data_IF_403047795087
#
_entry.id   IF_403047795087
#
_cell.length_a   1.000
_cell.length_b   1.000
_cell.length_c   1.000
_cell.angle_alpha   90.00
_cell.angle_beta   90.00
_cell.angle_gamma   90.00
#
_symmetry.space_group_name_H-M   'P 1'
#
loop_
_entity.id
_entity.type
_entity.pdbx_description
1 polymer ?
2 polymer ?
3 non-polymer ?
4 non-polymer ?
5 non-polymer ?
6 water ?
#
# COMPACT_ATOMS: atom_id res chain seq x y z
N UNK A 1 2.00 1.61 23.79
CA UNK A 1 2.79 2.85 24.11
C UNK A 1 4.18 2.52 24.58
N UNK A 2 4.71 1.37 24.15
CA UNK A 2 6.03 0.93 24.61
C UNK A 2 7.14 1.82 24.09
N UNK A 3 6.86 2.67 23.11
CA UNK A 3 7.86 3.59 22.59
C UNK A 3 7.71 4.99 23.17
N UNK A 4 6.80 5.16 24.11
CA UNK A 4 6.52 6.48 24.62
C UNK A 4 7.68 7.12 25.35
N UNK A 5 8.60 6.31 25.89
CA UNK A 5 9.73 6.87 26.62
C UNK A 5 10.95 7.16 25.74
N UNK A 6 10.92 6.78 24.46
CA UNK A 6 12.04 7.02 23.57
C UNK A 6 11.86 8.30 22.75
N UNK A 7 12.95 9.03 22.61
CA UNK A 7 12.95 10.28 21.84
C UNK A 7 12.52 10.01 20.41
N UNK A 8 11.81 10.96 19.82
CA UNK A 8 11.42 10.83 18.41
C UNK A 8 12.63 10.58 17.52
N UNK A 9 13.70 11.34 17.72
CA UNK A 9 14.84 11.21 16.82
C UNK A 9 15.49 9.84 16.95
N UNK A 10 15.51 9.30 18.18
CA UNK A 10 16.07 7.96 18.41
C UNK A 10 15.22 6.90 17.74
N UNK A 11 13.88 7.08 17.75
CA UNK A 11 12.99 6.13 17.06
C UNK A 11 13.25 6.12 15.56
N UNK A 12 13.44 7.30 14.97
CA UNK A 12 13.74 7.39 13.54
C UNK A 12 15.10 6.76 13.26
N UNK A 13 16.10 7.07 14.10
CA UNK A 13 17.42 6.48 13.91
C UNK A 13 17.34 4.95 13.95
N UNK A 14 16.61 4.40 14.93
CA UNK A 14 16.48 2.95 15.08
C UNK A 14 15.63 2.33 13.97
N UNK A 15 14.60 3.03 13.47
CA UNK A 15 13.90 2.56 12.28
C UNK A 15 14.85 2.34 11.12
N UNK A 16 15.79 3.28 10.93
CA UNK A 16 16.76 3.12 9.84
C UNK A 16 17.72 1.97 10.10
N UNK A 17 18.12 1.74 11.34
CA UNK A 17 18.92 0.56 11.65
C UNK A 17 18.15 -0.73 11.41
N UNK A 18 16.90 -0.79 11.87
CA UNK A 18 16.08 -1.96 11.65
C UNK A 18 15.94 -2.26 10.16
N UNK A 19 15.75 -1.23 9.34
CA UNK A 19 15.70 -1.45 7.89
C UNK A 19 17.00 -2.12 7.40
N UNK A 20 18.14 -1.64 7.87
CA UNK A 20 19.41 -2.22 7.42
C UNK A 20 19.54 -3.66 7.86
N UNK A 21 18.97 -3.99 9.01
CA UNK A 21 19.00 -5.34 9.54
C UNK A 21 17.85 -6.20 9.04
N UNK A 22 17.00 -5.68 8.18
CA UNK A 22 15.80 -6.38 7.68
C UNK A 22 14.90 -6.84 8.83
N UNK A 23 14.79 -5.99 9.84
CA UNK A 23 13.94 -6.27 11.00
C UNK A 23 12.70 -5.37 10.88
N UNK A 24 11.78 -5.77 9.99
CA UNK A 24 10.70 -4.86 9.65
C UNK A 24 9.63 -4.73 10.71
N UNK A 25 9.41 -5.76 11.54
CA UNK A 25 8.48 -5.61 12.64
C UNK A 25 9.01 -4.58 13.64
N UNK A 26 10.29 -4.65 13.96
CA UNK A 26 10.90 -3.62 14.79
C UNK A 26 10.76 -2.25 14.14
N UNK A 27 11.05 -2.18 12.84
CA UNK A 27 10.99 -0.93 12.12
C UNK A 27 9.60 -0.32 12.20
N UNK A 28 8.57 -1.16 12.07
CA UNK A 28 7.20 -0.67 12.14
C UNK A 28 6.87 -0.16 13.53
N UNK A 29 7.33 -0.86 14.56
CA UNK A 29 7.06 -0.42 15.91
C UNK A 29 7.75 0.91 16.20
N UNK A 30 9.00 1.07 15.75
CA UNK A 30 9.69 2.34 15.90
C UNK A 30 8.95 3.47 15.18
N UNK A 31 8.51 3.22 13.95
CA UNK A 31 7.83 4.28 13.23
C UNK A 31 6.43 4.55 13.78
N UNK A 32 5.73 3.53 14.27
CA UNK A 32 4.48 3.81 14.98
C UNK A 32 4.75 4.73 16.18
N UNK A 33 5.81 4.43 16.93
CA UNK A 33 6.19 5.26 18.06
C UNK A 33 6.48 6.69 17.64
N UNK A 34 7.20 6.87 16.54
CA UNK A 34 7.48 8.22 16.02
C UNK A 34 6.19 8.94 15.63
N UNK A 35 5.30 8.27 14.91
CA UNK A 35 4.02 8.88 14.56
C UNK A 35 3.28 9.34 15.82
N UNK A 36 3.22 8.49 16.85
CA UNK A 36 2.49 8.81 18.07
C UNK A 36 3.10 9.94 18.88
N UNK A 37 4.29 10.42 18.51
CA UNK A 37 4.78 11.65 19.14
C UNK A 37 3.94 12.85 18.76
N UNK A 38 3.16 12.76 17.68
CA UNK A 38 2.19 13.78 17.34
C UNK A 38 2.64 14.82 16.35
N UNK A 39 3.90 14.81 15.95
CA UNK A 39 4.38 15.77 14.96
C UNK A 39 4.19 15.20 13.56
N UNK A 40 4.01 16.09 12.59
CA UNK A 40 3.95 15.66 11.20
C UNK A 40 5.25 14.98 10.81
N UNK A 41 5.16 14.14 9.77
CA UNK A 41 6.31 13.39 9.29
C UNK A 41 6.89 14.07 8.07
N UNK A 42 8.22 14.05 7.97
CA UNK A 42 8.86 14.52 6.76
C UNK A 42 8.71 13.50 5.63
N UNK A 43 9.16 13.91 4.43
CA UNK A 43 9.13 13.00 3.28
C UNK A 43 9.88 11.71 3.58
N UNK A 44 11.09 11.82 4.12
CA UNK A 44 11.89 10.64 4.41
C UNK A 44 11.19 9.78 5.44
N UNK A 45 10.61 10.41 6.46
CA UNK A 45 9.94 9.66 7.53
C UNK A 45 8.69 8.96 7.01
N UNK A 46 7.94 9.60 6.11
CA UNK A 46 6.79 8.94 5.51
C UNK A 46 7.23 7.68 4.77
N UNK A 47 8.36 7.76 4.07
CA UNK A 47 8.86 6.60 3.34
C UNK A 47 9.21 5.49 4.32
N UNK A 48 9.85 5.83 5.45
CA UNK A 48 10.20 4.82 6.43
C UNK A 48 8.96 4.10 6.96
N UNK A 49 7.93 4.88 7.25
CA UNK A 49 6.66 4.32 7.73
C UNK A 49 6.12 3.34 6.71
N UNK A 50 6.13 3.75 5.45
CA UNK A 50 5.62 2.92 4.37
C UNK A 50 6.45 1.66 4.17
N UNK A 51 7.79 1.79 4.17
CA UNK A 51 8.65 0.62 4.01
C UNK A 51 8.39 -0.40 5.12
N UNK A 52 8.26 0.08 6.35
CA UNK A 52 8.14 -0.85 7.48
C UNK A 52 6.88 -1.69 7.36
N UNK A 53 5.74 -1.04 7.20
CA UNK A 53 4.48 -1.76 7.18
C UNK A 53 4.25 -2.48 5.87
N UNK A 54 4.79 -1.97 4.76
CA UNK A 54 4.73 -2.73 3.50
C UNK A 54 5.36 -4.09 3.69
N UNK A 55 6.52 -4.15 4.34
CA UNK A 55 7.23 -5.41 4.50
C UNK A 55 6.56 -6.30 5.53
N UNK A 56 6.04 -5.74 6.61
CA UNK A 56 5.32 -6.56 7.59
C UNK A 56 4.08 -7.18 6.93
N UNK A 57 3.21 -6.35 6.36
CA UNK A 57 2.00 -6.90 5.76
C UNK A 57 2.33 -7.74 4.55
N UNK A 58 3.42 -7.43 3.85
CA UNK A 58 3.79 -8.22 2.70
C UNK A 58 4.05 -9.67 3.07
N UNK A 59 4.75 -9.89 4.19
CA UNK A 59 4.97 -11.24 4.68
C UNK A 59 3.68 -11.93 5.09
N UNK A 60 2.77 -11.21 5.72
CA UNK A 60 1.49 -11.77 6.12
C UNK A 60 0.63 -12.10 4.90
N UNK A 61 0.58 -11.22 3.91
CA UNK A 61 -0.20 -11.49 2.71
C UNK A 61 0.30 -12.74 2.00
N UNK A 62 1.62 -12.90 1.88
CA UNK A 62 2.16 -14.05 1.20
C UNK A 62 1.84 -15.34 1.93
N UNK A 63 1.91 -15.30 3.27
CA UNK A 63 1.55 -16.47 4.08
C UNK A 63 0.07 -16.78 3.96
N UNK A 64 -0.78 -15.75 4.02
CA UNK A 64 -2.22 -15.95 3.89
C UNK A 64 -2.55 -16.61 2.56
N UNK A 65 -1.89 -16.18 1.48
CA UNK A 65 -2.14 -16.78 0.17
C UNK A 65 -1.73 -18.24 0.13
N UNK A 66 -0.58 -18.59 0.73
CA UNK A 66 -0.19 -19.99 0.80
C UNK A 66 -1.26 -20.80 1.51
N UNK A 67 -1.70 -20.33 2.68
CA UNK A 67 -2.66 -21.07 3.50
C UNK A 67 -4.02 -21.14 2.85
N UNK A 68 -4.46 -20.06 2.22
CA UNK A 68 -5.75 -20.05 1.53
C UNK A 68 -5.77 -21.05 0.39
N UNK A 69 -4.65 -21.16 -0.33
CA UNK A 69 -4.57 -22.13 -1.42
C UNK A 69 -4.66 -23.55 -0.89
N UNK A 70 -4.01 -23.81 0.24
CA UNK A 70 -4.11 -25.13 0.86
C UNK A 70 -5.53 -25.36 1.32
N UNK A 71 -6.14 -24.36 1.92
CA UNK A 71 -7.51 -24.50 2.42
C UNK A 71 -8.46 -24.82 1.25
N UNK A 72 -8.31 -24.10 0.14
CA UNK A 72 -9.19 -24.31 -0.99
C UNK A 72 -9.00 -25.71 -1.58
N UNK A 73 -7.76 -26.18 -1.65
CA UNK A 73 -7.54 -27.53 -2.15
C UNK A 73 -8.13 -28.57 -1.22
N UNK A 74 -8.18 -28.29 0.09
CA UNK A 74 -8.76 -29.22 1.04
C UNK A 74 -10.28 -29.35 0.90
N UNK A 75 -10.91 -28.42 0.19
CA UNK A 75 -12.35 -28.40 0.02
C UNK A 75 -12.79 -28.81 -1.39
N UNK A 76 -11.91 -29.42 -2.17
CA UNK A 76 -12.30 -29.98 -3.45
C UNK A 76 -12.92 -31.37 -3.25
N UNK A 77 -13.41 -31.95 -4.35
CA UNK A 77 -13.89 -33.32 -4.31
C UNK A 77 -12.71 -34.29 -4.26
N UNK A 78 -12.87 -35.37 -3.50
CA UNK A 78 -11.84 -36.37 -3.33
C UNK A 78 -10.76 -36.00 -2.33
N UNK A 79 -10.92 -34.88 -1.64
CA UNK A 79 -9.94 -34.42 -0.67
C UNK A 79 -10.25 -35.03 0.70
N UNK A 80 -9.23 -35.57 1.34
CA UNK A 80 -9.39 -36.12 2.68
C UNK A 80 -9.68 -35.02 3.69
N UNK A 81 -10.57 -35.31 4.63
CA UNK A 81 -10.83 -34.41 5.74
C UNK A 81 -9.64 -34.43 6.70
N UNK A 82 -9.04 -33.27 6.92
CA UNK A 82 -7.88 -33.15 7.79
C UNK A 82 -8.20 -32.40 9.09
N UNK A 83 -9.47 -32.08 9.32
CA UNK A 83 -9.86 -31.38 10.52
C UNK A 83 -9.83 -29.88 10.34
N UNK A 84 -9.96 -29.16 11.45
CA UNK A 84 -10.09 -27.71 11.39
C UNK A 84 -8.79 -26.95 11.31
N UNK A 85 -7.63 -27.63 11.26
CA UNK A 85 -6.36 -26.95 11.52
C UNK A 85 -6.02 -25.94 10.42
N UNK A 86 -6.20 -26.30 9.15
CA UNK A 86 -5.87 -25.38 8.08
C UNK A 86 -6.68 -24.10 8.21
N UNK A 87 -8.00 -24.24 8.36
CA UNK A 87 -8.84 -23.08 8.54
C UNK A 87 -8.41 -22.26 9.73
N UNK A 88 -8.15 -22.92 10.87
CA UNK A 88 -7.77 -22.22 12.09
C UNK A 88 -6.53 -21.38 11.89
N UNK A 89 -5.50 -21.99 11.29
CA UNK A 89 -4.23 -21.29 11.14
C UNK A 89 -4.32 -20.18 10.09
N UNK A 90 -5.06 -20.43 9.01
CA UNK A 90 -5.34 -19.34 8.07
C UNK A 90 -6.06 -18.19 8.77
N UNK A 91 -7.04 -18.49 9.62
CA UNK A 91 -7.73 -17.45 10.37
C UNK A 91 -6.76 -16.71 11.29
N UNK A 92 -5.83 -17.44 11.90
CA UNK A 92 -4.85 -16.80 12.78
C UNK A 92 -4.04 -15.78 12.01
N UNK A 93 -3.50 -16.19 10.87
CA UNK A 93 -2.70 -15.28 10.05
C UNK A 93 -3.56 -14.13 9.56
N UNK A 94 -4.80 -14.43 9.13
CA UNK A 94 -5.70 -13.39 8.64
C UNK A 94 -6.00 -12.37 9.72
N UNK A 95 -6.21 -12.82 10.95
CA UNK A 95 -6.49 -11.88 12.03
C UNK A 95 -5.29 -11.01 12.34
N UNK A 96 -4.09 -11.57 12.28
CA UNK A 96 -2.90 -10.75 12.52
C UNK A 96 -2.72 -9.72 11.42
N UNK A 97 -2.97 -10.11 10.19
CA UNK A 97 -2.91 -9.19 9.06
C UNK A 97 -3.91 -8.05 9.20
N UNK A 98 -5.16 -8.38 9.54
CA UNK A 98 -6.16 -7.36 9.76
C UNK A 98 -5.74 -6.42 10.88
N UNK A 99 -5.05 -6.95 11.89
CA UNK A 99 -4.62 -6.11 13.00
C UNK A 99 -3.55 -5.11 12.59
N UNK A 100 -2.65 -5.53 11.73
CA UNK A 100 -1.64 -4.61 11.17
C UNK A 100 -2.33 -3.55 10.31
N UNK A 101 -3.24 -3.97 9.43
CA UNK A 101 -3.97 -3.01 8.61
C UNK A 101 -4.73 -2.01 9.48
N UNK A 102 -5.39 -2.51 10.52
CA UNK A 102 -6.11 -1.62 11.44
C UNK A 102 -5.18 -0.65 12.14
N UNK A 103 -3.97 -1.11 12.49
CA UNK A 103 -3.01 -0.23 13.14
C UNK A 103 -2.61 0.91 12.21
N UNK A 104 -2.32 0.60 10.94
CA UNK A 104 -1.95 1.63 9.99
C UNK A 104 -3.09 2.61 9.77
N UNK A 105 -4.30 2.08 9.57
CA UNK A 105 -5.45 2.93 9.33
C UNK A 105 -5.71 3.82 10.53
N UNK A 106 -5.46 3.28 11.72
CA UNK A 106 -5.61 4.07 12.93
C UNK A 106 -4.61 5.20 13.03
N UNK A 107 -3.36 4.96 12.61
CA UNK A 107 -2.38 6.04 12.59
C UNK A 107 -2.78 7.09 11.59
N UNK A 108 -3.27 6.68 10.42
CA UNK A 108 -3.68 7.65 9.41
C UNK A 108 -4.85 8.48 9.91
N UNK A 109 -5.75 7.85 10.66
CA UNK A 109 -6.92 8.56 11.16
C UNK A 109 -6.64 9.37 12.43
N UNK A 110 -5.55 9.08 13.13
CA UNK A 110 -5.20 9.73 14.40
C UNK A 110 -3.70 10.03 14.48
N UNK A 111 -3.23 11.08 13.77
CA UNK A 111 -4.03 12.08 13.09
C UNK A 111 -3.28 12.51 11.83
N UNK A 112 -2.61 11.56 11.15
CA UNK A 112 -1.74 11.92 10.05
C UNK A 112 -2.52 12.64 8.94
N UNK A 113 -3.65 12.10 8.53
CA UNK A 113 -4.35 12.66 7.38
C UNK A 113 -4.89 14.05 7.71
N UNK A 114 -5.47 14.23 8.89
CA UNK A 114 -6.10 15.52 9.14
C UNK A 114 -5.07 16.63 9.24
N UNK A 115 -3.85 16.33 9.63
CA UNK A 115 -2.86 17.41 9.72
C UNK A 115 -2.04 17.59 8.46
N UNK A 116 -2.29 16.78 7.42
CA UNK A 116 -1.52 16.85 6.18
C UNK A 116 -2.18 17.85 5.24
N UNK A 117 -1.52 18.99 5.03
CA UNK A 117 -2.07 20.02 4.19
C UNK A 117 -1.41 20.09 2.81
N UNK A 118 -0.13 19.73 2.74
CA UNK A 118 0.55 19.75 1.46
C UNK A 118 0.08 18.60 0.60
N UNK A 119 0.08 18.82 -0.72
CA UNK A 119 -0.40 17.77 -1.62
C UNK A 119 0.42 16.50 -1.49
N UNK A 120 1.75 16.62 -1.40
CA UNK A 120 2.60 15.43 -1.35
C UNK A 120 2.32 14.59 -0.12
N UNK A 121 2.09 15.21 1.03
CA UNK A 121 1.78 14.42 2.21
C UNK A 121 0.34 13.91 2.17
N UNK A 122 -0.61 14.75 1.79
CA UNK A 122 -2.00 14.33 1.83
C UNK A 122 -2.25 13.18 0.85
N UNK A 123 -1.68 13.26 -0.35
CA UNK A 123 -1.83 12.18 -1.31
C UNK A 123 -1.14 10.91 -0.83
N UNK A 124 0.06 11.05 -0.25
CA UNK A 124 0.76 9.88 0.27
C UNK A 124 -0.09 9.13 1.29
N UNK A 125 -0.70 9.85 2.22
CA UNK A 125 -1.45 9.18 3.27
C UNK A 125 -2.77 8.64 2.75
N UNK A 126 -3.43 9.35 1.83
CA UNK A 126 -4.67 8.82 1.29
C UNK A 126 -4.41 7.59 0.43
N UNK A 127 -3.31 7.57 -0.32
CA UNK A 127 -2.91 6.34 -1.01
C UNK A 127 -2.71 5.20 -0.01
N UNK A 128 -2.02 5.48 1.10
CA UNK A 128 -1.79 4.47 2.11
C UNK A 128 -3.12 3.95 2.64
N UNK A 129 -4.07 4.85 2.87
CA UNK A 129 -5.38 4.44 3.35
C UNK A 129 -6.03 3.50 2.34
N UNK A 130 -5.98 3.86 1.07
CA UNK A 130 -6.50 2.96 0.05
C UNK A 130 -5.79 1.62 0.04
N UNK A 131 -4.47 1.63 0.14
CA UNK A 131 -3.69 0.40 0.10
C UNK A 131 -4.09 -0.53 1.22
N UNK A 132 -4.22 -0.01 2.46
CA UNK A 132 -4.45 -0.92 3.57
C UNK A 132 -5.91 -1.35 3.64
N UNK A 133 -6.86 -0.55 3.14
CA UNK A 133 -8.20 -1.09 2.91
C UNK A 133 -8.19 -2.13 1.78
N UNK A 134 -7.36 -1.94 0.76
CA UNK A 134 -7.24 -2.97 -0.26
C UNK A 134 -6.72 -4.30 0.31
N UNK A 135 -5.73 -4.25 1.20
CA UNK A 135 -5.26 -5.48 1.81
C UNK A 135 -6.35 -6.12 2.67
N UNK A 136 -7.12 -5.32 3.41
CA UNK A 136 -8.27 -5.87 4.11
C UNK A 136 -9.25 -6.51 3.13
N UNK A 137 -9.46 -5.89 1.97
CA UNK A 137 -10.41 -6.42 0.99
C UNK A 137 -9.95 -7.74 0.40
N UNK A 138 -8.63 -7.94 0.28
CA UNK A 138 -8.12 -9.19 -0.26
C UNK A 138 -8.58 -10.40 0.57
N UNK A 139 -8.82 -10.21 1.86
CA UNK A 139 -9.17 -11.31 2.74
C UNK A 139 -10.61 -11.24 3.21
N UNK A 140 -11.36 -10.24 2.79
CA UNK A 140 -12.71 -10.05 3.29
C UNK A 140 -13.68 -10.98 2.55
N UNK A 141 -14.70 -11.44 3.28
CA UNK A 141 -15.72 -12.30 2.67
C UNK A 141 -17.14 -12.04 3.15
N UNK A 142 -17.35 -11.42 4.31
CA UNK A 142 -18.68 -11.31 4.88
C UNK A 142 -19.48 -10.07 4.56
N UNK A 143 -20.23 -9.57 5.55
CA UNK A 143 -21.15 -8.47 5.34
C UNK A 143 -20.45 -7.16 5.02
N UNK A 144 -19.20 -7.01 5.45
CA UNK A 144 -18.49 -5.75 5.30
C UNK A 144 -17.55 -5.72 4.10
N UNK A 145 -17.49 -6.79 3.30
CA UNK A 145 -16.63 -6.80 2.13
C UNK A 145 -16.91 -5.59 1.23
N UNK A 146 -18.19 -5.29 1.00
CA UNK A 146 -18.53 -4.21 0.08
C UNK A 146 -18.12 -2.87 0.63
N UNK A 147 -18.28 -2.67 1.95
CA UNK A 147 -17.93 -1.40 2.55
C UNK A 147 -16.42 -1.24 2.64
N UNK A 148 -15.69 -2.34 2.82
CA UNK A 148 -14.23 -2.26 2.78
C UNK A 148 -13.76 -1.85 1.40
N UNK A 149 -14.32 -2.47 0.38
CA UNK A 149 -13.96 -2.11 -0.99
C UNK A 149 -14.28 -0.66 -1.24
N UNK A 150 -15.45 -0.19 -0.77
CA UNK A 150 -15.79 1.19 -1.04
C UNK A 150 -14.89 2.14 -0.26
N UNK A 151 -14.46 1.74 0.95
CA UNK A 151 -13.52 2.55 1.68
C UNK A 151 -12.20 2.69 0.91
N UNK A 152 -11.68 1.59 0.37
CA UNK A 152 -10.47 1.69 -0.47
C UNK A 152 -10.72 2.62 -1.65
N UNK A 153 -11.80 2.39 -2.39
CA UNK A 153 -12.09 3.20 -3.57
C UNK A 153 -12.18 4.68 -3.20
N UNK A 154 -12.85 4.99 -2.10
CA UNK A 154 -13.02 6.39 -1.73
C UNK A 154 -11.67 7.06 -1.41
N UNK A 155 -10.78 6.37 -0.72
CA UNK A 155 -9.49 6.94 -0.36
C UNK A 155 -8.65 7.18 -1.61
N UNK A 156 -8.59 6.16 -2.48
CA UNK A 156 -7.83 6.27 -3.71
C UNK A 156 -8.37 7.41 -4.58
N UNK A 157 -9.70 7.55 -4.64
CA UNK A 157 -10.31 8.58 -5.49
C UNK A 157 -9.98 9.97 -4.97
N UNK A 158 -10.06 10.20 -3.65
CA UNK A 158 -9.70 11.50 -3.12
C UNK A 158 -8.23 11.81 -3.39
N UNK A 159 -7.37 10.79 -3.27
CA UNK A 159 -5.96 10.97 -3.58
C UNK A 159 -5.76 11.29 -5.04
N UNK A 160 -6.48 10.58 -5.93
CA UNK A 160 -6.33 10.86 -7.36
C UNK A 160 -6.75 12.29 -7.68
N UNK A 161 -7.90 12.71 -7.14
CA UNK A 161 -8.38 14.06 -7.43
C UNK A 161 -7.36 15.11 -7.02
N UNK A 162 -6.73 14.95 -5.85
CA UNK A 162 -5.74 15.93 -5.41
C UNK A 162 -4.49 15.84 -6.28
N UNK A 163 -4.04 14.62 -6.56
CA UNK A 163 -2.78 14.44 -7.29
C UNK A 163 -2.90 15.02 -8.70
N UNK A 164 -4.05 14.85 -9.32
CA UNK A 164 -4.23 15.40 -10.66
C UNK A 164 -4.26 16.91 -10.66
N UNK A 165 -4.78 17.51 -9.59
CA UNK A 165 -4.83 18.97 -9.49
C UNK A 165 -3.47 19.56 -9.12
N UNK A 166 -2.71 18.86 -8.28
CA UNK A 166 -1.60 19.48 -7.58
C UNK A 166 -0.22 18.95 -7.92
N UNK A 167 -0.12 17.86 -8.66
CA UNK A 167 1.15 17.19 -8.92
C UNK A 167 1.33 16.99 -10.40
N UNK A 168 2.57 17.00 -10.90
CA UNK A 168 2.81 16.70 -12.31
C UNK A 168 2.57 15.22 -12.57
N UNK A 169 2.27 14.86 -13.82
CA UNK A 169 1.96 13.45 -14.14
C UNK A 169 3.11 12.51 -13.92
N UNK A 170 4.34 13.00 -13.80
CA UNK A 170 5.49 12.16 -13.54
C UNK A 170 5.83 11.99 -12.07
N UNK A 171 5.13 12.68 -11.21
CA UNK A 171 5.46 12.60 -9.78
C UNK A 171 5.38 11.14 -9.32
N UNK A 172 6.44 10.59 -8.72
CA UNK A 172 6.41 9.17 -8.31
C UNK A 172 5.28 8.79 -7.36
N UNK A 173 4.83 9.70 -6.49
CA UNK A 173 3.70 9.39 -5.63
C UNK A 173 2.43 9.28 -6.47
N UNK A 174 2.22 10.25 -7.35
CA UNK A 174 1.07 10.20 -8.26
C UNK A 174 1.09 8.92 -9.09
N UNK A 175 2.26 8.55 -9.61
CA UNK A 175 2.40 7.34 -10.41
C UNK A 175 2.12 6.07 -9.61
N UNK A 176 2.68 5.97 -8.41
CA UNK A 176 2.44 4.79 -7.60
C UNK A 176 1.01 4.69 -7.11
N UNK A 177 0.38 5.84 -6.87
CA UNK A 177 -1.05 5.87 -6.56
C UNK A 177 -1.87 5.30 -7.70
N UNK A 178 -1.61 5.78 -8.92
CA UNK A 178 -2.39 5.31 -10.06
C UNK A 178 -2.13 3.83 -10.33
N UNK A 179 -0.87 3.41 -10.22
CA UNK A 179 -0.55 1.98 -10.30
C UNK A 179 -1.40 1.17 -9.33
N UNK A 180 -1.44 1.60 -8.07
CA UNK A 180 -2.15 0.80 -7.07
C UNK A 180 -3.66 0.87 -7.25
N UNK A 181 -4.18 2.02 -7.65
CA UNK A 181 -5.63 2.12 -7.91
C UNK A 181 -5.99 1.24 -9.08
N UNK A 182 -5.11 1.16 -10.08
CA UNK A 182 -5.35 0.26 -11.20
C UNK A 182 -5.36 -1.20 -10.75
N UNK A 183 -4.46 -1.58 -9.84
CA UNK A 183 -4.48 -2.96 -9.32
C UNK A 183 -5.76 -3.19 -8.52
N UNK A 184 -6.19 -2.19 -7.75
CA UNK A 184 -7.47 -2.27 -7.04
C UNK A 184 -8.60 -2.59 -8.01
N UNK A 185 -8.66 -1.85 -9.13
CA UNK A 185 -9.72 -2.08 -10.10
C UNK A 185 -9.65 -3.50 -10.63
N UNK A 186 -8.44 -3.98 -10.91
CA UNK A 186 -8.31 -5.26 -11.57
C UNK A 186 -8.57 -6.41 -10.62
N UNK A 187 -7.99 -6.34 -9.42
CA UNK A 187 -7.97 -7.48 -8.51
C UNK A 187 -9.09 -7.45 -7.48
N UNK A 188 -9.58 -6.28 -7.10
CA UNK A 188 -10.55 -6.14 -6.03
C UNK A 188 -11.93 -5.81 -6.57
N UNK A 189 -12.01 -4.87 -7.51
CA UNK A 189 -13.28 -4.31 -7.94
C UNK A 189 -13.84 -5.01 -9.18
N UNK A 190 -13.19 -6.04 -9.66
CA UNK A 190 -13.69 -6.77 -10.83
C UNK A 190 -13.91 -5.81 -11.99
N UNK A 191 -12.99 -4.86 -12.17
CA UNK A 191 -13.10 -3.85 -13.23
C UNK A 191 -11.82 -3.83 -14.06
N UNK A 192 -11.53 -4.92 -14.77
CA UNK A 192 -10.26 -4.97 -15.52
C UNK A 192 -10.16 -3.91 -16.59
N UNK A 193 -11.27 -3.51 -17.21
CA UNK A 193 -11.18 -2.47 -18.23
C UNK A 193 -10.85 -1.13 -17.61
N UNK A 194 -11.41 -0.82 -16.44
CA UNK A 194 -11.01 0.39 -15.73
C UNK A 194 -9.53 0.35 -15.34
N UNK A 195 -9.05 -0.82 -14.91
CA UNK A 195 -7.65 -0.96 -14.55
C UNK A 195 -6.75 -0.69 -15.73
N UNK A 196 -7.09 -1.26 -16.89
CA UNK A 196 -6.26 -1.09 -18.09
C UNK A 196 -6.30 0.36 -18.58
N UNK A 197 -7.48 0.97 -18.62
CA UNK A 197 -7.56 2.37 -19.06
C UNK A 197 -6.75 3.26 -18.14
N UNK A 198 -6.86 3.07 -16.84
CA UNK A 198 -6.11 3.90 -15.92
C UNK A 198 -4.61 3.73 -16.12
N UNK A 199 -4.13 2.49 -16.25
CA UNK A 199 -2.69 2.28 -16.40
C UNK A 199 -2.18 2.91 -17.69
N UNK A 200 -2.92 2.73 -18.78
CA UNK A 200 -2.53 3.30 -20.07
C UNK A 200 -2.46 4.82 -20.01
N UNK A 201 -3.56 5.46 -19.58
CA UNK A 201 -3.60 6.91 -19.54
C UNK A 201 -2.50 7.48 -18.65
N UNK A 202 -2.29 6.84 -17.49
CA UNK A 202 -1.24 7.27 -16.57
C UNK A 202 0.12 7.20 -17.23
N UNK A 203 0.39 6.08 -17.89
CA UNK A 203 1.69 5.89 -18.56
C UNK A 203 1.88 6.94 -19.66
N UNK A 204 0.87 7.14 -20.50
CA UNK A 204 1.00 8.06 -21.61
C UNK A 204 1.18 9.50 -21.13
N UNK A 205 0.46 9.90 -20.08
CA UNK A 205 0.61 11.26 -19.60
C UNK A 205 1.96 11.48 -18.95
N UNK A 206 2.52 10.45 -18.31
CA UNK A 206 3.85 10.62 -17.75
C UNK A 206 4.90 10.69 -18.87
N UNK A 207 4.75 9.82 -19.87
CA UNK A 207 5.69 9.82 -20.99
C UNK A 207 5.85 11.22 -21.58
N UNK A 208 4.75 11.95 -21.75
CA UNK A 208 4.77 13.26 -22.38
C UNK A 208 5.37 14.35 -21.52
N UNK A 209 5.59 14.07 -20.23
CA UNK A 209 6.17 15.03 -19.27
C UNK A 209 7.62 14.68 -18.88
N UNK A 210 8.15 13.56 -19.36
CA UNK A 210 9.50 13.17 -18.98
C UNK A 210 10.54 14.21 -19.40
N UNK A 211 10.28 14.90 -20.51
CA UNK A 211 11.25 15.86 -21.05
C UNK A 211 11.51 16.99 -20.07
N UNK A 212 10.64 17.19 -19.07
CA UNK A 212 10.84 18.27 -18.12
C UNK A 212 11.77 17.92 -16.99
N UNK A 213 12.17 16.65 -16.87
CA UNK A 213 12.82 16.12 -15.70
C UNK A 213 14.35 16.10 -15.82
N UNK A 214 15.00 16.21 -14.66
CA UNK A 214 16.40 15.86 -14.52
C UNK A 214 16.60 14.36 -14.68
N UNK A 215 17.88 13.97 -14.83
CA UNK A 215 18.18 12.56 -15.01
C UNK A 215 17.76 11.74 -13.81
N UNK A 216 17.98 12.25 -12.60
CA UNK A 216 17.59 11.53 -11.39
C UNK A 216 16.06 11.41 -11.28
N UNK A 217 15.33 12.47 -11.59
CA UNK A 217 13.88 12.37 -11.52
C UNK A 217 13.35 11.47 -12.63
N UNK A 218 13.94 11.57 -13.81
CA UNK A 218 13.62 10.65 -14.90
C UNK A 218 13.74 9.20 -14.47
N UNK A 219 14.84 8.86 -13.77
CA UNK A 219 15.00 7.49 -13.30
C UNK A 219 13.90 7.10 -12.34
N UNK A 220 13.50 8.01 -11.44
CA UNK A 220 12.45 7.70 -10.47
C UNK A 220 11.12 7.46 -11.18
N UNK A 221 10.77 8.33 -12.13
CA UNK A 221 9.48 8.20 -12.80
C UNK A 221 9.44 6.97 -13.72
N UNK A 222 10.49 6.73 -14.51
CA UNK A 222 10.45 5.62 -15.44
C UNK A 222 10.45 4.28 -14.69
N UNK A 223 10.97 4.22 -13.48
CA UNK A 223 10.88 2.99 -12.70
C UNK A 223 9.42 2.59 -12.48
N UNK A 224 8.59 3.55 -12.06
CA UNK A 224 7.18 3.24 -11.81
C UNK A 224 6.43 3.05 -13.12
N UNK A 225 6.83 3.77 -14.18
CA UNK A 225 6.16 3.58 -15.46
C UNK A 225 6.35 2.16 -15.98
N UNK A 226 7.52 1.57 -15.71
CA UNK A 226 7.77 0.21 -16.17
C UNK A 226 6.88 -0.79 -15.46
N UNK A 227 6.50 -0.52 -14.21
CA UNK A 227 5.56 -1.38 -13.53
C UNK A 227 4.17 -1.29 -14.15
N UNK A 228 3.78 -0.08 -14.59
CA UNK A 228 2.52 0.07 -15.29
C UNK A 228 2.53 -0.72 -16.59
N UNK A 229 3.63 -0.63 -17.32
CA UNK A 229 3.76 -1.39 -18.56
C UNK A 229 3.74 -2.88 -18.29
N UNK A 230 4.43 -3.32 -17.22
CA UNK A 230 4.44 -4.72 -16.86
C UNK A 230 3.03 -5.22 -16.60
N UNK A 231 2.22 -4.43 -15.90
CA UNK A 231 0.85 -4.85 -15.62
C UNK A 231 0.03 -4.89 -16.91
N UNK A 232 0.13 -3.85 -17.74
CA UNK A 232 -0.59 -3.89 -19.01
C UNK A 232 -0.22 -5.13 -19.82
N UNK A 233 1.06 -5.50 -19.82
CA UNK A 233 1.50 -6.70 -20.52
C UNK A 233 0.89 -7.96 -19.91
N UNK A 234 0.74 -7.97 -18.59
CA UNK A 234 0.08 -9.08 -17.93
C UNK A 234 -1.41 -9.13 -18.27
N UNK A 235 -2.04 -7.96 -18.40
CA UNK A 235 -3.49 -7.88 -18.49
C UNK A 235 -4.04 -7.85 -19.91
N UNK A 236 -3.19 -7.67 -20.92
CA UNK A 236 -3.64 -7.57 -22.30
C UNK A 236 -2.88 -8.55 -23.20
N UNK B 3 -0.24 -8.93 -10.21
CA UNK B 3 0.10 -7.57 -10.66
C UNK B 3 1.09 -6.91 -9.72
N UNK B 4 1.91 -6.01 -10.24
CA UNK B 4 2.83 -5.24 -9.43
C UNK B 4 2.15 -4.05 -8.82
N UNK B 5 2.44 -3.81 -7.54
CA UNK B 5 1.97 -2.58 -6.90
C UNK B 5 3.21 -1.78 -6.53
N UNK B 6 3.02 -0.62 -5.98
CA UNK B 6 4.11 0.35 -5.94
C UNK B 6 5.14 -0.05 -4.90
N UNK B 7 6.42 0.17 -5.22
CA UNK B 7 7.48 -0.13 -4.26
C UNK B 7 7.53 0.90 -3.15
N UNK B 8 8.36 0.68 -2.01
CA UNK B 8 8.41 1.73 -0.99
C UNK B 8 10.57 2.72 -1.84
N UNK B 9 10.74 4.14 -1.86
CA UNK B 9 11.19 5.11 -2.87
C UNK B 9 12.56 4.72 -3.45
X LIG C 1 0.07 20.41 8.38
X LIG D 1 16.15 -0.44 21.22
X LIG E 1 -13.95 -0.02 -10.41
X LIG F 1 -6.31 -32.69 12.00
X LIG G 1 2.47 21.05 -7.29
X LIG H 1 11.61 14.72 23.01
#
# INVERSE_FOLDING_TARGET
GAMGSMERASLIQKAKLAEQAERYEDMAAFMKGAVEKGEELSCEERNLLSVAYKNVVGGQRAAWRVLSSIEQKSNEEGSEEKGPEVREYREKVETELQGVCDTVLGLLDSHLIKEAGDAESRVFYLKMKGDYYRYLAEVATGDDKKRIIDSARSAYQEAMDISKKEMPPTNPIRLGLALNFSVFHYEIANSPEEAISLAKTTFDEAMADLHTLSEDSYKDSTLIMQLLRDNLTLWT
XRAHSSPASLX
CA CA
CL CL
CL CL
NA NA
NA NA
NA NA
#
